data_IF_782617445650
#
_entry.id   IF_782617445650
#
_cell.length_a   1.000
_cell.length_b   1.000
_cell.length_c   1.000
_cell.angle_alpha   90.00
_cell.angle_beta   90.00
_cell.angle_gamma   90.00
#
_symmetry.space_group_name_H-M   'P 1'
#
loop_
_entity.id
_entity.type
_entity.pdbx_description
1 polymer ?
#
# COMPACT_ATOMS: atom_id res chain seq x y z
N UNK A 1 18.45 4.67 17.02
CA UNK A 1 19.52 4.46 18.52
C UNK A 1 20.80 3.70 17.29
N UNK A 2 20.62 3.39 16.15
CA UNK A 2 22.02 2.62 15.61
C UNK A 2 22.81 3.94 14.85
N UNK A 3 22.23 4.68 14.18
CA UNK A 3 22.77 5.87 13.66
C UNK A 3 23.29 6.51 14.24
N UNK A 4 22.69 7.54 15.32
CA UNK A 4 23.28 8.75 16.64
C UNK A 4 24.10 8.19 17.58
N UNK A 5 24.24 6.91 18.06
CA UNK A 5 24.87 6.76 19.06
C UNK A 5 26.47 5.82 18.67
N UNK A 6 26.42 5.55 17.29
CA UNK A 6 27.84 5.17 16.98
C UNK A 6 28.29 6.17 16.34
N UNK A 7 27.38 7.79 16.16
CA UNK A 7 27.87 8.66 15.81
C UNK A 7 28.29 9.45 17.38
N UNK A 8 27.80 9.51 17.89
CA UNK A 8 28.00 10.54 19.23
C UNK A 8 29.63 9.98 20.14
N UNK A 9 30.12 8.68 19.64
CA UNK A 9 31.30 7.99 20.75
C UNK A 9 32.06 7.42 19.52
N UNK A 10 32.61 8.61 18.88
CA UNK A 10 33.48 8.72 17.92
C UNK A 10 34.97 8.18 19.27
N UNK A 11 35.99 7.81 18.22
CA UNK A 11 37.30 7.23 19.02
C UNK A 11 38.20 8.16 19.65
N UNK A 12 37.67 9.77 19.66
CA UNK A 12 38.21 10.70 20.65
C UNK A 12 37.16 11.62 21.42
N UNK A 13 36.91 11.22 22.77
CA UNK A 13 36.61 11.74 24.10
C UNK A 13 36.13 13.23 23.94
N UNK A 14 37.33 13.94 22.83
CA UNK A 14 36.57 15.61 22.65
C UNK A 14 35.49 15.87 21.77
N UNK A 15 35.30 14.76 20.93
CA UNK A 15 34.39 14.87 19.97
C UNK A 15 32.66 14.13 20.69
N UNK A 16 32.75 13.77 21.34
CA UNK A 16 31.65 13.56 22.21
C UNK A 16 30.22 14.99 22.17
N UNK A 17 29.62 14.92 21.17
CA UNK A 17 28.03 15.60 21.36
C UNK A 17 27.06 15.03 21.04
N UNK A 18 25.89 15.57 21.72
CA UNK A 18 24.68 14.65 21.58
C UNK A 18 23.96 15.38 20.73
N UNK A 19 23.56 14.30 19.65
CA UNK A 19 22.46 14.66 18.59
C UNK A 19 21.30 15.21 19.39
N UNK A 20 20.64 16.32 19.12
CA UNK A 20 19.56 16.71 19.41
C UNK A 20 18.43 17.36 17.78
N UNK A 21 17.32 16.46 17.79
CA UNK A 21 17.08 16.81 16.83
C UNK A 21 15.75 18.19 16.80
N UNK A 22 16.01 18.99 15.47
CA UNK A 22 14.97 20.51 15.47
C UNK A 22 13.78 20.19 15.23
N UNK A 23 13.21 21.32 15.46
CA UNK A 23 11.64 21.32 14.89
C UNK A 23 11.75 20.88 13.37
N UNK A 24 12.94 21.56 12.69
CA UNK A 24 12.82 21.26 10.92
C UNK A 24 13.28 19.67 11.17
N UNK A 25 13.71 18.66 11.53
CA UNK A 25 13.87 17.29 11.21
C UNK A 25 12.47 16.26 11.86
N UNK A 26 11.87 17.22 12.17
CA UNK A 26 10.31 16.62 12.66
C UNK A 26 9.14 16.76 11.85
N UNK A 27 9.55 18.44 11.47
CA UNK A 27 8.67 18.74 10.31
C UNK A 27 8.85 17.67 8.78
N UNK A 28 9.98 17.87 8.62
CA UNK A 28 10.30 16.95 7.12
C UNK A 28 10.05 15.44 6.87
N UNK A 29 10.57 14.80 8.53
CA UNK A 29 9.96 13.53 9.04
C UNK A 29 8.68 13.56 8.80
N UNK A 30 7.67 14.20 9.51
CA UNK A 30 6.18 14.25 9.35
C UNK A 30 5.20 14.77 7.61
N UNK A 31 6.24 15.36 7.55
CA UNK A 31 5.88 16.05 5.42
C UNK A 31 6.36 15.09 4.81
N UNK A 32 6.93 14.47 4.79
CA UNK A 32 7.14 13.21 3.72
C UNK A 32 6.70 12.16 4.13
N UNK A 33 5.83 11.92 5.33
CA UNK A 33 4.79 10.85 5.89
C UNK A 33 3.42 11.55 4.93
N UNK A 34 2.95 12.79 5.27
CA UNK A 34 2.06 13.64 5.13
C UNK A 34 1.52 13.47 3.46
N UNK A 35 3.34 13.91 2.57
CA UNK A 35 3.15 14.21 1.35
C UNK A 35 2.91 13.01 0.75
N UNK A 36 3.54 11.70 0.90
CA UNK A 36 3.26 10.29 0.72
C UNK A 36 1.34 10.06 0.31
N UNK A 37 1.17 10.36 1.67
CA UNK A 37 -0.77 10.23 1.98
C UNK A 37 -1.27 11.15 1.53
N UNK A 38 -0.76 12.64 1.24
CA UNK A 38 -1.40 13.05 -0.03
C UNK A 38 -1.37 12.62 -1.54
N UNK A 39 -0.41 12.01 -1.85
CA UNK A 39 0.40 11.50 -3.11
C UNK A 39 -0.89 10.37 -3.40
N UNK A 40 -1.08 9.86 -2.39
CA UNK A 40 -1.59 8.50 -2.96
C UNK A 40 -3.36 8.58 -1.99
N UNK A 41 -3.60 9.52 -1.31
CA UNK A 41 -5.11 9.83 -1.27
C UNK A 41 -5.28 10.41 -3.10
N UNK A 42 -4.58 11.09 -3.34
CA UNK A 42 -4.94 12.09 -4.75
C UNK A 42 -4.84 11.29 -6.11
N UNK A 43 -3.66 9.69 -5.94
CA UNK A 43 -4.18 8.83 -6.70
C UNK A 43 -5.43 7.79 -6.53
N UNK A 44 -6.13 7.55 -5.22
CA UNK A 44 -7.63 7.48 -4.92
C UNK A 44 -8.21 7.89 -5.59
N UNK A 45 -8.12 9.14 -5.41
CA UNK A 45 -9.25 9.88 -6.17
C UNK A 45 -9.72 9.77 -7.58
N UNK A 46 -8.33 10.11 -8.06
CA UNK A 46 -8.17 10.00 -9.05
C UNK A 46 -8.12 9.19 -11.17
N UNK A 47 -7.48 7.90 -10.01
CA UNK A 47 -7.26 6.91 -10.69
C UNK A 47 -8.10 6.21 -10.21
N UNK A 48 -8.93 4.69 -11.23
CA UNK A 48 -9.22 3.49 -10.47
C UNK A 48 -8.45 2.89 -9.75
N UNK A 49 -8.75 2.44 -8.03
CA UNK A 49 -7.93 1.62 -7.64
C UNK A 49 -7.64 0.28 -8.21
N UNK A 50 -8.86 -0.83 -9.07
CA UNK A 50 -8.82 -1.49 -9.17
C UNK A 50 -8.25 -1.87 -10.50
N UNK A 51 -7.66 -2.96 -11.26
CA UNK A 51 -7.47 -3.11 -12.44
C UNK A 51 -8.41 -3.74 -13.43
N UNK A 52 -8.76 -3.04 -14.24
CA UNK A 52 -10.14 -2.62 -14.94
C UNK A 52 -9.95 -4.21 -15.85
N UNK A 53 -9.23 -4.30 -16.42
CA UNK A 53 -8.65 -5.84 -16.72
C UNK A 53 -9.27 -7.41 -16.08
N UNK A 54 -8.68 -7.43 -14.92
CA UNK A 54 -9.18 -8.52 -13.73
C UNK A 54 -10.10 -8.46 -13.78
N UNK A 55 -11.17 -7.19 -13.55
CA UNK A 55 -12.35 -7.07 -12.98
C UNK A 55 -13.72 -7.73 -14.16
N UNK A 56 -12.80 -7.65 -15.41
CA UNK A 56 -13.69 -7.77 -17.25
C UNK A 56 -13.63 -9.68 -16.98
N UNK A 57 -12.55 -9.87 -16.63
CA UNK A 57 -12.20 -11.61 -16.75
C UNK A 57 -13.00 -12.39 -15.70
N UNK A 58 -13.11 -11.90 -14.44
CA UNK A 58 -13.62 -12.20 -13.40
C UNK A 58 -15.19 -12.37 -13.80
N UNK A 59 -15.54 -11.13 -14.25
CA UNK A 59 -16.64 -11.39 -14.90
C UNK A 59 -17.26 -12.17 -16.06
N UNK A 60 -16.39 -12.01 -16.42
CA UNK A 60 -16.38 -13.51 -17.72
C UNK A 60 -16.79 -14.99 -17.12
N UNK A 61 -15.94 -15.31 -15.89
CA UNK A 61 -15.78 -16.72 -15.96
C UNK A 61 -16.75 -16.53 -14.86
N UNK A 62 -17.54 -15.56 -13.72
CA UNK A 62 -18.67 -15.92 -13.35
C UNK A 62 -19.58 -16.38 -14.02
N UNK A 63 -19.66 -15.38 -14.84
CA UNK A 63 -20.90 -15.83 -15.93
C UNK A 63 -21.00 -16.96 -16.49
N UNK A 64 -19.88 -17.53 -17.02
CA UNK A 64 -19.80 -19.33 -17.93
C UNK A 64 -20.08 -20.30 -16.73
N UNK A 65 -19.54 -20.17 -15.41
CA UNK A 65 -19.89 -20.89 -14.05
C UNK A 65 -21.64 -20.99 -14.17
N UNK A 66 -22.22 -19.34 -14.02
CA UNK A 66 -23.44 -19.47 -13.78
C UNK A 66 -24.14 -20.21 -14.93
N UNK A 67 -24.02 -20.03 -15.99
CA UNK A 67 -24.70 -20.80 -17.34
C UNK A 67 -24.23 -22.38 -17.03
N UNK A 68 -23.32 -22.85 -16.59
CA UNK A 68 -22.44 -24.41 -16.20
C UNK A 68 -23.59 -24.93 -14.87
N UNK A 69 -24.03 -24.15 -14.05
CA UNK A 69 -24.98 -24.51 -13.10
C UNK A 69 -26.29 -24.64 -13.51
N UNK A 70 -27.21 -23.78 -14.40
CA UNK A 70 -28.11 -23.50 -15.13
C UNK A 70 -28.30 -24.87 -15.65
N UNK A 71 -27.60 -25.36 -16.51
CA UNK A 71 -27.55 -26.59 -17.22
C UNK A 71 -27.29 -27.73 -16.68
N UNK A 72 -26.52 -27.73 -15.70
CA UNK A 72 -26.59 -29.01 -14.61
C UNK A 72 -27.92 -28.88 -14.07
N UNK A 73 -28.55 -28.17 -13.64
CA UNK A 73 -29.92 -27.86 -12.85
C UNK A 73 -31.51 -27.99 -13.42
N UNK A 74 -30.93 -27.71 -15.24
CA UNK A 74 -31.86 -28.14 -16.01
C UNK A 74 -32.50 -29.75 -15.83
N UNK A 75 -33.56 -29.89 -15.78
CA UNK A 75 -34.22 -31.20 -14.33
C UNK A 75 -34.16 -32.49 -16.10
N UNK A 76 -33.87 -33.48 -15.21
CA UNK A 76 -33.68 -34.98 -15.67
C UNK A 76 -35.25 -35.40 -15.56
N UNK A 77 -36.17 -34.34 -15.98
CA UNK A 77 -37.85 -34.55 -15.25
C UNK A 77 -38.27 -34.85 -17.30
N UNK A 78 -37.54 -35.09 -17.83
CA UNK A 78 -37.95 -35.33 -19.49
C UNK A 78 -37.23 -36.79 -19.68
N UNK A 79 -37.98 -37.60 -18.54
CA UNK A 79 -38.15 -38.92 -19.09
C UNK A 79 -38.81 -40.02 -18.33
#
# INVERSE_FOLDING_TARGET
VIIVVQLEREFLPSKWESFSPTWVDLTIFTGTLFFFLFLFLLFLRFVPIVAASEVKELRHELHEEAHHRESSHAPHAAR
#
